data_IF_651061235410
#
_entry.id   IF_651061235410
#
_cell.length_a   1.000
_cell.length_b   1.000
_cell.length_c   1.000
_cell.angle_alpha   90.00
_cell.angle_beta   90.00
_cell.angle_gamma   90.00
#
_symmetry.space_group_name_H-M   'P 1'
#
loop_
_entity.id
_entity.type
_entity.pdbx_description
1 polymer ?
#
# COMPACT_ATOMS: atom_id res chain seq x y z
N UNK A 1 11.27 -10.05 -6.38
CA UNK A 1 11.20 -11.02 -5.40
C UNK A 1 12.14 -12.40 -5.74
N UNK A 2 12.79 -13.07 -5.17
CA UNK A 2 13.81 -13.69 -5.72
C UNK A 2 13.30 -15.05 -6.20
N UNK A 3 12.04 -15.39 -5.59
CA UNK A 3 11.06 -16.34 -6.07
C UNK A 3 9.59 -15.72 -5.77
N UNK A 4 8.30 -16.77 -6.17
CA UNK A 4 7.35 -16.23 -5.65
C UNK A 4 7.02 -16.53 -4.23
N UNK A 5 6.46 -15.07 -3.84
CA UNK A 5 6.76 -15.01 -1.90
C UNK A 5 5.36 -14.27 -1.57
N UNK A 6 4.53 -15.17 -1.01
CA UNK A 6 3.57 -14.65 -0.05
C UNK A 6 4.26 -13.67 0.86
N UNK A 7 3.11 -12.51 1.07
CA UNK A 7 3.79 -11.58 2.25
C UNK A 7 2.56 -10.29 2.76
N UNK A 8 2.94 -9.43 3.58
CA UNK A 8 2.37 -8.72 4.21
C UNK A 8 2.71 -7.26 4.10
N UNK A 9 1.92 -6.32 3.30
CA UNK A 9 2.27 -5.23 3.35
C UNK A 9 0.97 -4.21 4.38
N UNK A 10 1.42 -3.26 5.04
CA UNK A 10 1.64 -2.39 5.82
C UNK A 10 1.23 -1.09 5.42
N UNK A 11 0.03 -0.30 5.35
CA UNK A 11 0.48 0.78 4.57
C UNK A 11 -0.25 1.92 5.90
N UNK A 12 -0.03 3.10 5.98
CA UNK A 12 -0.62 4.37 6.67
C UNK A 12 -0.56 5.22 5.39
N UNK A 13 -1.93 6.36 5.44
CA UNK A 13 -1.79 6.91 4.69
C UNK A 13 -2.68 8.11 5.17
N UNK A 14 -2.50 9.67 4.38
CA UNK A 14 -3.00 10.85 4.89
C UNK A 14 -3.66 11.82 3.57
N UNK A 15 -4.26 11.41 2.94
CA UNK A 15 -5.69 11.18 3.90
C UNK A 15 -6.20 9.80 3.33
N UNK A 16 -5.92 9.34 2.25
CA UNK A 16 -6.49 8.10 1.09
C UNK A 16 -5.80 8.00 0.58
N UNK A 17 -5.64 6.25 0.12
CA UNK A 17 -5.39 6.04 -0.99
C UNK A 17 -5.50 4.72 -2.00
N UNK A 18 -4.92 4.63 -3.33
CA UNK A 18 -5.29 3.05 -3.63
C UNK A 18 -4.27 2.78 -4.28
N UNK A 19 -3.49 1.32 -3.93
CA UNK A 19 -2.63 0.64 -4.02
C UNK A 19 -3.12 -0.34 -5.20
N UNK A 20 -2.22 -0.91 -5.83
CA UNK A 20 -1.91 -1.54 -6.80
C UNK A 20 -0.36 -2.44 -6.81
N UNK A 21 -0.43 -3.60 -7.02
CA UNK A 21 0.64 -4.56 -7.27
C UNK A 21 0.07 -5.23 -8.35
N UNK A 22 2.03 -5.26 -9.39
CA UNK A 22 1.59 -5.78 -10.67
C UNK A 22 0.38 -5.54 -11.37
N UNK A 23 0.04 -4.12 -11.08
CA UNK A 23 -1.38 -3.56 -12.20
C UNK A 23 -2.95 -3.98 -11.38
N UNK A 24 -2.76 -4.92 -10.60
CA UNK A 24 -4.24 -5.83 -9.43
C UNK A 24 -4.23 -4.46 -8.39
N UNK A 25 -5.14 -4.66 -8.14
CA UNK A 25 -5.70 -3.64 -6.86
C UNK A 25 -5.94 -4.47 -5.80
N UNK A 26 -4.79 -3.90 -5.06
CA UNK A 26 -4.68 -4.52 -3.92
C UNK A 26 -5.41 -3.77 -2.04
N UNK A 27 -5.33 -2.18 -2.67
CA UNK A 27 -6.09 -1.57 -1.15
C UNK A 27 -6.57 -0.48 -1.74
N UNK A 28 -8.46 -0.13 -1.61
CA UNK A 28 -8.69 0.96 -2.02
C UNK A 28 -9.43 1.55 -0.82
N UNK A 29 -8.79 2.60 0.06
CA UNK A 29 -8.83 3.13 1.36
C UNK A 29 -9.45 4.54 0.70
N UNK A 30 -11.22 4.90 0.99
CA UNK A 30 -11.30 5.83 0.77
C UNK A 30 -12.18 6.90 1.76
N UNK A 31 -10.87 6.87 3.19
CA UNK A 31 -11.41 7.98 4.43
C UNK A 31 -10.83 8.91 4.39
N UNK A 32 -11.25 10.24 5.14
CA UNK A 32 -10.19 10.73 5.45
C UNK A 32 -9.82 10.50 6.56
N UNK A 33 -8.23 10.65 6.97
CA UNK A 33 -7.81 10.19 8.21
C UNK A 33 -5.89 10.68 8.37
N UNK A 34 -5.74 10.30 9.49
CA UNK A 34 -3.98 10.93 9.64
C UNK A 34 -3.51 9.30 9.15
N UNK A 35 -1.98 9.51 8.13
CA UNK A 35 -1.28 8.51 8.27
C UNK A 35 -0.70 7.92 9.48
N UNK A 36 -0.43 6.59 10.22
CA UNK A 36 0.04 5.72 10.66
C UNK A 36 0.08 4.22 10.14
N UNK A 37 1.41 3.77 10.40
CA UNK A 37 2.22 2.75 10.01
C UNK A 37 1.45 1.62 10.14
N UNK A 38 1.05 0.71 9.36
CA UNK A 38 0.18 -0.69 9.27
C UNK A 38 -0.74 -0.59 9.55
N UNK A 39 -1.48 0.50 9.43
CA UNK A 39 -2.97 0.89 9.74
C UNK A 39 -3.79 0.01 8.92
N UNK A 40 -3.74 -0.01 7.28
CA UNK A 40 -4.09 -1.55 6.46
C UNK A 40 -2.98 -1.89 6.57
N UNK A 41 -3.41 -3.56 6.28
CA UNK A 41 -2.37 -4.78 6.05
C UNK A 41 -3.29 -5.43 5.42
N UNK A 42 -2.37 -5.88 3.94
CA UNK A 42 -2.91 -6.43 3.18
C UNK A 42 -2.02 -7.56 2.60
N UNK A 43 -2.78 -8.78 2.50
CA UNK A 43 -1.80 -10.12 1.80
C UNK A 43 -1.66 -9.52 0.68
N UNK A 44 -0.88 -9.90 0.23
CA UNK A 44 -0.59 -10.15 -1.31
C UNK A 44 0.66 -11.62 -1.41
N UNK A 45 0.98 -11.82 -2.88
CA UNK A 45 1.76 -12.39 -3.36
C UNK A 45 2.80 -11.65 -4.71
N UNK A 46 3.82 -12.11 -3.99
CA UNK A 46 5.00 -11.47 -5.11
C UNK A 46 5.52 -12.65 -6.19
N UNK A 47 5.39 -11.54 -7.17
CA UNK A 47 5.77 -12.63 -8.69
C UNK A 47 7.64 -12.67 -8.26
N UNK A 48 7.80 -13.78 -8.76
CA UNK A 48 9.17 -14.16 -9.20
C UNK A 48 9.92 -12.87 -10.21
N UNK A 49 11.10 -11.96 -9.70
CA UNK A 49 11.52 -11.25 -10.33
C UNK A 49 10.95 -9.85 -9.89
N UNK A 50 11.08 -8.85 -10.84
CA UNK A 50 10.30 -7.36 -10.53
C UNK A 50 9.12 -7.81 -10.73
N UNK A 51 8.97 -6.49 -9.06
CA UNK A 51 6.98 -6.31 -8.84
C UNK A 51 6.96 -4.80 -9.36
N UNK A 52 6.05 -4.59 -9.31
CA UNK A 52 5.36 -3.01 -9.49
C UNK A 52 4.55 -2.59 -8.55
N UNK A 53 5.32 -1.64 -7.47
CA UNK A 53 3.89 -1.36 -6.23
C UNK A 53 3.83 0.35 -6.39
N UNK A 54 2.34 0.67 -7.24
CA UNK A 54 1.97 1.95 -7.64
C UNK A 54 1.07 2.62 -6.54
N UNK A 55 1.81 3.35 -5.60
CA UNK A 55 0.43 3.96 -4.60
C UNK A 55 -0.39 5.49 -5.20
N UNK A 56 -1.02 5.58 -4.82
CA UNK A 56 -2.19 6.84 -5.60
C UNK A 56 -2.39 7.26 -3.87
N UNK A 57 -2.17 8.75 -3.60
CA UNK A 57 -2.61 9.23 -2.53
C UNK A 57 -3.72 10.14 -2.99
N UNK A 58 -4.28 10.33 -2.18
CA UNK A 58 -5.70 11.57 -2.25
C UNK A 58 -5.34 11.65 -0.71
N UNK A 59 -5.22 13.23 -1.42
CA UNK A 59 -5.53 14.50 -0.01
C UNK A 59 -6.39 15.64 -0.16
N UNK A 60 -7.24 15.42 0.79
CA UNK A 60 -8.44 16.26 0.61
C UNK A 60 -8.30 17.73 0.81
N UNK A 61 -7.20 17.97 2.26
CA UNK A 61 -7.20 18.94 3.33
C UNK A 61 -5.77 18.69 3.45
N UNK A 62 -5.40 20.00 3.72
CA UNK A 62 -3.77 20.37 4.39
C UNK A 62 -2.53 19.52 3.73
N UNK A 63 -2.31 18.80 4.57
CA UNK A 63 -0.68 18.29 4.10
C UNK A 63 -1.29 16.68 4.06
N UNK A 64 -0.06 15.97 3.23
CA UNK A 64 -0.32 14.68 3.45
C UNK A 64 0.83 13.79 3.58
N UNK A 65 1.00 12.52 3.58
CA UNK A 65 1.84 11.49 3.96
C UNK A 65 1.27 10.17 3.78
N UNK A 66 2.25 9.08 2.98
CA UNK A 66 1.81 7.95 3.41
C UNK A 66 3.24 7.12 3.62
N UNK A 67 3.01 5.95 4.35
CA UNK A 67 4.05 4.81 4.27
C UNK A 67 3.46 3.51 4.01
N UNK A 68 4.41 2.57 3.29
CA UNK A 68 4.39 1.16 3.23
C UNK A 68 5.82 0.60 3.96
N UNK A 69 5.50 -0.74 4.41
CA UNK A 69 6.40 -1.43 5.12
C UNK A 69 5.74 -2.98 4.41
N UNK A 70 7.09 -4.01 4.26
CA UNK A 70 7.31 -5.10 4.27
C UNK A 70 7.09 -5.69 5.84
N UNK A 71 6.30 -6.48 6.17
CA UNK A 71 5.93 -6.80 7.33
C UNK A 71 6.86 -8.28 7.55
N UNK A 72 6.47 -9.07 6.96
CA UNK A 72 6.33 -10.89 6.74
C UNK A 72 6.34 -11.12 5.18
#
# INVERSE_FOLDING_TARGET
>A
MPAETDALLGFGTDDAARVWLNGELILDSWTDRGAFPDHDRVKVTFKEGPNQLVIKVYNNLRNWKFCCRLLE
#
